data_IF_730423882935
#
_entry.id   IF_730423882935
#
_cell.length_a   1.000
_cell.length_b   1.000
_cell.length_c   1.000
_cell.angle_alpha   90.00
_cell.angle_beta   90.00
_cell.angle_gamma   90.00
#
_symmetry.space_group_name_H-M   'P 1'
#
loop_
_entity.id
_entity.type
_entity.pdbx_description
1 polymer ?
#
# COMPACT_ATOMS: atom_id res chain seq x y z
N UNK A 1 8.93 -20.44 17.86
CA UNK A 1 7.85 -20.95 16.59
C UNK A 1 7.67 -20.09 15.46
N UNK A 2 7.93 -20.47 14.86
CA UNK A 2 7.65 -19.69 13.98
C UNK A 2 6.64 -19.63 13.04
N UNK A 3 5.72 -18.04 13.13
CA UNK A 3 4.36 -17.60 12.59
C UNK A 3 4.00 -17.33 11.41
N UNK A 4 3.40 -17.94 11.24
CA UNK A 4 3.03 -18.06 9.22
C UNK A 4 2.28 -16.32 8.99
N UNK A 5 3.09 -16.18 7.97
CA UNK A 5 1.97 -14.68 7.30
C UNK A 5 1.14 -14.94 6.76
N UNK A 6 0.07 -13.90 7.13
CA UNK A 6 -1.12 -13.95 6.69
C UNK A 6 -1.35 -13.09 5.98
N UNK A 7 -1.98 -13.39 4.71
CA UNK A 7 -2.64 -11.90 3.92
C UNK A 7 -3.99 -12.09 3.58
N UNK A 8 -4.85 -10.80 3.96
CA UNK A 8 -5.99 -10.94 4.04
C UNK A 8 -6.45 -10.09 2.74
N UNK A 9 -6.90 -10.20 2.03
CA UNK A 9 -7.31 -9.64 0.42
C UNK A 9 -8.47 -8.96 0.89
N UNK A 10 -8.66 -7.83 1.16
CA UNK A 10 -9.96 -6.83 2.04
C UNK A 10 -10.34 -5.84 0.58
N UNK A 11 -10.45 -6.41 -0.73
CA UNK A 11 -10.95 -4.98 -1.57
C UNK A 11 -10.00 -5.74 -2.63
N UNK A 12 -10.75 -5.84 -3.93
CA UNK A 12 -10.33 -5.48 -5.70
C UNK A 12 -9.95 -7.23 -5.84
N UNK A 13 -10.63 -7.72 -5.41
CA UNK A 13 -10.53 -9.30 -5.98
C UNK A 13 -12.04 -9.82 -6.38
N UNK A 14 -12.39 -10.22 -7.34
CA UNK A 14 -14.35 -10.19 -7.82
C UNK A 14 -14.80 -9.28 -7.85
N UNK A 15 -14.09 -7.36 -7.23
CA UNK A 15 -14.86 -6.80 -7.23
C UNK A 15 -13.74 -5.23 -8.14
N UNK A 16 -14.27 -4.10 -8.68
CA UNK A 16 -13.49 -3.35 -9.41
C UNK A 16 -13.63 -2.29 -7.97
N UNK A 17 -12.47 -1.82 -7.95
CA UNK A 17 -11.92 -0.68 -6.92
C UNK A 17 -11.82 -1.64 -5.59
N UNK A 18 -11.74 -0.65 -4.40
CA UNK A 18 -11.47 -1.02 -2.79
C UNK A 18 -9.81 -1.71 -2.78
N UNK A 19 -8.72 -1.36 -3.43
CA UNK A 19 -7.99 -2.65 -3.85
C UNK A 19 -7.21 -2.36 -2.43
N UNK A 20 -6.52 -3.36 -1.91
CA UNK A 20 -6.43 -3.59 -0.31
C UNK A 20 -5.72 -4.58 0.20
N UNK A 21 -4.29 -4.73 0.50
CA UNK A 21 -4.02 -6.34 0.93
C UNK A 21 -3.90 -5.65 2.41
N UNK A 22 -3.95 -6.35 3.81
CA UNK A 22 -3.23 -6.54 4.73
C UNK A 22 -2.73 -7.88 5.07
N UNK A 23 -1.47 -7.41 5.12
CA UNK A 23 -0.18 -8.56 5.75
C UNK A 23 0.27 -8.15 7.17
N UNK A 24 0.02 -9.62 7.83
CA UNK A 24 0.19 -9.81 9.07
C UNK A 24 1.44 -10.80 9.47
N UNK A 25 2.60 -10.85 10.22
CA UNK A 25 3.48 -11.93 10.62
C UNK A 25 3.21 -11.81 12.37
N UNK A 26 4.45 -12.19 12.71
CA UNK A 26 4.07 -12.67 13.70
C UNK A 26 4.78 -11.56 15.05
N UNK A 27 5.45 -10.35 13.99
CA UNK A 27 5.67 -9.39 14.46
C UNK A 27 5.33 -7.98 14.01
N UNK A 28 5.10 -8.16 12.95
CA UNK A 28 4.69 -6.63 12.00
C UNK A 28 3.86 -6.90 11.02
N UNK A 29 2.38 -5.74 11.02
CA UNK A 29 1.65 -6.10 9.90
C UNK A 29 2.08 -4.80 9.40
N UNK A 30 1.23 -4.31 7.83
CA UNK A 30 1.26 -3.52 6.92
C UNK A 30 -0.07 -3.74 6.00
N UNK A 31 -0.55 -2.65 5.62
CA UNK A 31 -1.03 -2.53 4.26
C UNK A 31 -0.56 -2.47 3.06
N UNK A 32 -0.99 -2.51 1.88
CA UNK A 32 -0.58 -2.58 0.21
C UNK A 32 -2.08 -1.58 -0.20
N UNK A 33 -1.76 -0.70 -0.85
CA UNK A 33 -3.33 0.32 -0.76
C UNK A 33 -4.43 0.35 0.28
N UNK A 34 -5.05 1.31 -0.35
CA UNK A 34 -6.43 1.56 1.00
C UNK A 34 -7.54 2.33 -0.12
N UNK A 35 -8.22 1.60 -1.33
CA UNK A 35 -9.10 2.18 -2.31
C UNK A 35 -10.06 2.24 -1.70
N UNK A 36 -10.99 2.84 -2.30
CA UNK A 36 -13.06 3.26 -2.46
C UNK A 36 -12.99 2.29 -3.76
N UNK A 37 -14.30 1.74 -3.42
CA UNK A 37 -14.83 1.28 -4.86
C UNK A 37 -15.52 2.63 -6.19
N UNK A 38 -15.53 1.64 -7.16
CA UNK A 38 -15.39 2.56 -8.63
C UNK A 38 -16.88 2.70 -8.91
N UNK A 39 -18.22 2.07 -8.05
CA UNK A 39 -19.48 1.84 -8.30
C UNK A 39 -20.29 3.24 -7.99
N UNK A 40 -19.24 4.70 -7.43
CA UNK A 40 -20.25 5.66 -6.86
C UNK A 40 -20.49 5.58 -5.15
N UNK A 41 -20.54 4.29 -4.87
CA UNK A 41 -20.75 4.06 -3.38
C UNK A 41 -19.73 3.97 -2.10
N UNK A 42 -18.55 4.39 -2.73
CA UNK A 42 -17.34 4.60 -1.92
C UNK A 42 -17.05 3.68 -1.15
N UNK A 43 -17.39 3.16 -1.26
CA UNK A 43 -17.40 1.49 -0.22
C UNK A 43 -15.85 1.18 -0.23
N UNK A 44 -15.68 0.92 1.19
CA UNK A 44 -14.30 1.03 1.92
C UNK A 44 -13.71 -0.74 1.80
N UNK A 45 -12.48 -0.99 2.50
CA UNK A 45 -12.20 -1.97 2.20
C UNK A 45 -12.88 -3.15 3.77
N UNK A 46 -12.49 -4.07 3.37
CA UNK A 46 -12.93 -4.86 4.62
C UNK A 46 -12.10 -5.35 5.57
N UNK A 47 -11.78 -4.25 6.45
CA UNK A 47 -10.74 -4.65 7.50
C UNK A 47 -11.55 -3.85 8.85
N UNK A 48 -11.20 -4.91 9.91
CA UNK A 48 -11.67 -4.34 11.19
C UNK A 48 -10.66 -2.90 11.82
N UNK A 49 -11.10 -2.28 12.79
CA UNK A 49 -10.90 -1.38 13.22
C UNK A 49 -9.24 -1.61 13.98
N UNK A 50 -9.17 -2.98 14.63
CA UNK A 50 -8.05 -3.25 15.17
C UNK A 50 -6.67 -4.18 14.26
N UNK A 51 -7.17 -4.46 13.18
CA UNK A 51 -5.78 -5.11 11.81
C UNK A 51 -5.53 -3.78 11.58
N UNK A 52 -6.62 -2.67 11.34
CA UNK A 52 -6.16 -1.18 10.91
C UNK A 52 -5.51 -0.14 11.74
N UNK A 53 -5.01 -0.48 13.20
CA UNK A 53 -4.72 0.38 14.01
C UNK A 53 -3.24 -0.88 13.78
N UNK A 54 -3.23 -2.16 13.86
CA UNK A 54 -2.13 -2.76 14.00
C UNK A 54 -0.95 -2.76 12.83
N UNK A 55 -1.47 -1.86 11.62
CA UNK A 55 -0.58 -2.24 10.73
C UNK A 55 0.59 -0.61 10.87
N UNK A 56 1.83 -1.04 11.10
CA UNK A 56 2.70 0.44 10.87
C UNK A 56 3.02 0.38 9.75
N UNK A 57 2.61 0.06 8.72
CA UNK A 57 2.85 1.01 7.45
C UNK A 57 1.60 0.85 5.86
N UNK A 58 1.54 1.78 5.61
CA UNK A 58 0.71 1.47 4.40
C UNK A 58 1.16 2.22 3.22
N UNK A 59 1.52 1.43 2.23
CA UNK A 59 2.29 0.97 0.68
C UNK A 59 1.29 1.72 0.32
N UNK A 60 1.48 2.79 -0.65
CA UNK A 60 0.71 3.18 -1.82
C UNK A 60 1.47 2.97 -3.33
N UNK A 61 0.60 1.98 -4.23
CA UNK A 61 1.26 2.14 -5.47
C UNK A 61 0.71 3.32 -6.27
N UNK A 62 -0.25 3.81 -6.31
CA UNK A 62 -0.17 5.18 -7.28
C UNK A 62 -1.54 6.17 -6.74
N UNK A 63 -2.02 7.09 -7.35
CA UNK A 63 -2.79 8.49 -6.46
C UNK A 63 -4.25 7.76 -6.67
N UNK A 64 -4.96 6.66 -7.70
CA UNK A 64 -5.99 6.73 -8.48
C UNK A 64 -6.71 6.29 -7.24
N UNK A 65 -8.17 6.60 -7.09
CA UNK A 65 -9.29 6.84 -5.67
C UNK A 65 -9.08 5.02 -5.53
N UNK A 66 -9.61 4.09 -6.21
CA UNK A 66 -9.44 2.75 -6.11
C UNK A 66 -8.56 1.93 -5.46
N UNK A 67 -7.59 3.10 -5.50
CA UNK A 67 -6.02 2.73 -4.32
C UNK A 67 -5.54 3.23 -3.28
N UNK A 68 -6.44 4.29 -3.18
CA UNK A 68 -6.06 6.01 -2.09
C UNK A 68 -7.05 6.35 -1.25
N UNK A 69 -8.39 5.93 -1.86
CA UNK A 69 -9.74 6.62 -1.45
C UNK A 69 -10.12 6.59 0.25
N UNK A 70 -9.75 5.02 0.71
CA UNK A 70 -9.83 4.88 2.01
C UNK A 70 -8.61 5.19 2.94
N UNK A 71 -7.92 5.70 2.57
CA UNK A 71 -6.64 6.49 3.47
C UNK A 71 -7.25 7.20 5.09
N UNK A 72 -7.99 8.15 4.09
CA UNK A 72 -8.42 8.92 5.70
C UNK A 72 -9.24 8.28 6.26
N UNK A 73 -10.16 7.08 6.15
CA UNK A 73 -10.72 6.13 6.72
C UNK A 73 -10.21 5.82 7.62
N UNK A 74 -9.23 5.22 7.31
CA UNK A 74 -8.12 3.75 8.35
C UNK A 74 -7.73 5.27 9.40
N UNK A 75 -7.28 5.79 8.74
CA UNK A 75 -6.77 6.93 9.32
C UNK A 75 -7.88 7.42 11.06
N UNK A 76 -8.84 7.22 10.81
CA UNK A 76 -9.96 8.03 11.35
C UNK A 76 -10.63 6.36 12.21
N UNK A 77 -10.06 5.21 11.85
CA UNK A 77 -10.27 4.24 12.44
C UNK A 77 -8.86 3.56 13.49
N UNK A 78 -7.97 4.85 13.28
CA UNK A 78 -6.57 3.96 14.77
C UNK A 78 -5.37 4.41 13.75
N UNK A 79 -5.34 3.61 12.46
CA UNK A 79 -4.31 4.15 11.43
C UNK A 79 -3.11 4.81 11.83
N UNK A 80 -2.02 4.95 12.64
CA UNK A 80 -1.09 5.69 13.32
C UNK A 80 0.27 5.22 12.37
N UNK A 81 0.24 4.66 11.56
CA UNK A 81 1.50 4.23 10.65
C UNK A 81 2.15 5.04 9.70
N UNK A 82 2.93 4.87 9.10
CA UNK A 82 3.31 5.69 7.59
C UNK A 82 2.94 5.72 6.73
N UNK A 83 2.41 6.25 6.15
CA UNK A 83 2.09 6.36 4.49
C UNK A 83 3.28 6.40 3.26
N UNK A 84 3.98 5.09 2.71
CA UNK A 84 5.07 5.29 2.32
C UNK A 84 4.26 5.51 0.21
N UNK A 85 4.93 6.12 -0.14
CA UNK A 85 4.62 6.90 -1.52
C UNK A 85 5.33 7.73 -2.30
N UNK A 86 5.48 7.60 -3.72
CA UNK A 86 6.24 8.40 -4.40
C UNK A 86 6.16 10.23 -4.30
N UNK A 87 6.72 11.13 -4.42
CA UNK A 87 6.46 12.44 -4.20
C UNK A 87 5.46 12.66 -5.38
N UNK A 88 5.43 12.20 -6.41
CA UNK A 88 4.48 12.19 -7.81
C UNK A 88 3.05 11.59 -7.04
N UNK A 89 2.79 10.73 -6.81
CA UNK A 89 1.67 10.21 -6.19
C UNK A 89 1.29 11.10 -5.15
N UNK A 90 2.12 11.38 -3.94
CA UNK A 90 1.94 12.43 -2.84
C UNK A 90 1.34 13.78 -3.47
N UNK A 91 1.79 14.31 -4.24
CA UNK A 91 1.48 15.47 -4.87
C UNK A 91 -0.24 15.36 -5.78
N UNK A 92 -0.25 14.28 -6.55
CA UNK A 92 -1.55 13.94 -7.03
C UNK A 92 -2.99 13.45 -6.18
N UNK A 93 -2.30 13.28 -5.21
CA UNK A 93 -3.76 13.27 -3.58
C UNK A 93 -4.44 14.43 -3.83
N UNK A 94 -5.63 14.06 -3.41
CA UNK A 94 -6.21 16.04 -3.26
C UNK A 94 -6.42 15.81 -1.25
N UNK A 95 -6.32 14.73 -0.60
CA UNK A 95 -6.30 14.78 0.75
C UNK A 95 -5.12 14.13 1.32
N UNK A 96 -4.04 14.36 2.14
CA UNK A 96 -2.89 14.27 1.85
C UNK A 96 -3.10 13.27 3.73
N UNK A 97 -2.34 12.17 3.50
CA UNK A 97 -1.83 11.52 4.58
C UNK A 97 -1.26 12.48 5.83
N UNK A 98 -1.70 11.96 7.09
CA UNK A 98 -1.44 12.65 8.30
C UNK A 98 0.66 12.62 8.74
N UNK A 99 0.82 10.87 8.05
CA UNK A 99 2.13 11.18 8.02
C UNK A 99 2.51 10.04 7.28
N UNK A 100 3.52 10.51 6.55
CA UNK A 100 4.26 10.33 4.97
C UNK A 100 5.34 10.11 5.03
N UNK A 101 6.09 8.85 4.33
CA UNK A 101 7.34 8.90 3.93
C UNK A 101 7.45 8.59 2.39
N UNK A 102 8.36 9.98 1.86
CA UNK A 102 8.40 10.07 0.60
C UNK A 102 9.43 9.18 0.09
N UNK A 103 9.28 8.42 -0.87
CA UNK A 103 9.62 7.40 -1.44
C UNK A 103 11.27 8.67 -2.29
N UNK A 104 12.50 7.66 -1.56
CA UNK A 104 13.83 9.11 -2.61
C UNK A 104 13.62 7.73 -3.73
N UNK A 105 14.11 7.98 -5.40
CA UNK A 105 14.00 7.94 -6.54
C UNK A 105 15.81 6.85 -6.44
N UNK A 106 16.44 7.64 -5.65
CA UNK A 106 17.99 7.28 -5.83
C UNK A 106 18.44 6.10 -4.53
N UNK A 107 17.45 5.84 -3.97
CA UNK A 107 17.58 4.50 -3.13
C UNK A 107 16.86 3.22 -3.47
N UNK A 108 17.82 2.54 -3.63
CA UNK A 108 17.26 0.85 -4.15
C UNK A 108 16.81 0.11 -3.63
N UNK A 109 16.70 0.51 -2.19
CA UNK A 109 16.05 -0.68 -1.28
C UNK A 109 15.58 0.18 -0.12
N UNK A 110 15.43 0.16 1.26
CA UNK A 110 15.28 0.80 2.31
C UNK A 110 14.95 -0.30 3.01
N UNK A 111 15.44 -0.49 4.25
CA UNK A 111 15.16 -0.89 5.36
C UNK A 111 14.40 -0.34 6.48
N UNK A 112 13.07 -0.59 6.72
CA UNK A 112 12.05 -0.02 7.62
C UNK A 112 13.04 -0.21 9.30
N UNK A 113 13.01 -1.67 9.31
CA UNK A 113 13.22 -2.64 10.16
C UNK A 113 13.88 -3.68 10.48
N UNK A 114 14.86 -4.68 11.35
CA UNK A 114 15.92 -5.39 11.07
C UNK A 114 15.95 -6.25 10.34
N UNK A 115 14.24 -6.89 9.85
CA UNK A 115 13.34 -7.77 9.41
C UNK A 115 12.29 -7.69 8.37
N UNK A 116 12.48 -6.10 8.00
CA UNK A 116 11.26 -5.69 7.62
C UNK A 116 12.33 -4.50 6.62
N UNK A 117 12.34 -4.47 4.88
CA UNK A 117 12.71 -3.95 4.25
C UNK A 117 11.87 -4.13 3.16
N UNK A 118 11.76 -3.22 1.92
CA UNK A 118 11.08 -3.34 0.45
C UNK A 118 12.11 -2.61 -0.60
N UNK A 119 11.66 -2.88 -1.47
CA UNK A 119 12.70 -2.45 -2.67
C UNK A 119 11.46 -1.95 -3.67
N UNK A 120 11.26 -0.67 -4.56
CA UNK A 120 10.06 -0.37 -5.45
C UNK A 120 10.96 -0.02 -6.56
N UNK A 121 9.90 0.09 -7.57
CA UNK A 121 10.42 0.48 -9.59
C UNK A 121 9.07 0.93 -10.07
N UNK A 122 8.82 1.63 -11.04
CA UNK A 122 8.28 2.06 -12.01
C UNK A 122 7.43 1.04 -12.30
N UNK A 123 5.90 1.13 -12.14
CA UNK A 123 5.20 0.15 -12.85
C UNK A 123 4.66 1.04 -14.16
N UNK A 124 4.89 2.16 -14.63
CA UNK A 124 4.21 2.50 -16.25
C UNK A 124 3.01 2.53 -16.04
N UNK A 125 1.70 2.73 -14.98
CA UNK A 125 0.37 2.73 -15.49
C UNK A 125 0.28 4.46 -15.29
N UNK A 126 0.91 5.47 -14.05
CA UNK A 126 0.79 6.68 -14.31
C UNK A 126 1.97 7.07 -13.80
N UNK A 127 2.32 8.19 -13.84
CA UNK A 127 3.21 9.11 -13.03
C UNK A 127 3.28 8.99 -11.84
N UNK A 128 4.68 8.40 -11.10
CA UNK A 128 4.81 8.04 -10.01
C UNK A 128 4.32 6.24 -9.53
N UNK A 129 2.95 6.15 -10.29
CA UNK A 129 3.21 4.62 -9.93
C UNK A 129 4.17 3.84 -9.76
N UNK A 130 3.93 2.86 -8.49
CA UNK A 130 5.39 1.74 -8.38
C UNK A 130 4.94 0.65 -8.14
N UNK A 131 5.48 -0.67 -7.92
CA UNK A 131 5.27 -2.04 -7.61
C UNK A 131 6.56 -1.74 -6.54
N UNK A 132 5.90 -3.03 -5.07
CA UNK A 132 6.36 -3.00 -4.06
C UNK A 132 7.32 -4.61 -4.23
N UNK A 133 8.46 -4.86 -3.84
CA UNK A 133 8.80 -5.96 -3.70
C UNK A 133 9.25 -6.10 -2.13
N UNK A 134 8.67 -7.06 -0.87
CA UNK A 134 8.80 -6.32 0.42
C UNK A 134 9.37 -7.62 0.88
N UNK A 135 10.19 -7.73 1.87
CA UNK A 135 11.04 -8.74 2.73
C UNK A 135 10.37 -8.37 4.11
N UNK A 136 9.51 -9.05 4.42
CA UNK A 136 9.20 -9.19 5.90
C UNK A 136 9.08 -10.82 6.58
N UNK A 137 9.53 -10.87 8.45
CA UNK A 137 10.17 -11.62 8.74
C UNK A 137 10.41 -12.96 8.03
N UNK A 138 11.33 -13.00 6.86
CA UNK A 138 11.80 -13.74 5.92
C UNK A 138 11.45 -14.62 4.91
N UNK A 139 9.72 -13.54 4.60
CA UNK A 139 9.11 -14.15 3.65
C UNK A 139 9.50 -13.05 2.87
N UNK A 140 8.86 -12.99 1.24
CA UNK A 140 8.95 -11.87 -0.24
C UNK A 140 7.45 -11.76 -0.65
N UNK A 141 7.57 -10.84 -0.53
CA UNK A 141 5.69 -10.65 -1.24
C UNK A 141 6.00 -9.30 -2.57
N UNK A 142 5.61 -9.53 -3.26
CA UNK A 142 5.63 -8.96 -4.08
C UNK A 142 3.81 -8.45 -4.96
N UNK A 143 4.09 -7.13 -4.81
CA UNK A 143 2.60 -6.33 -5.29
C UNK A 143 2.71 -5.27 -6.42
N UNK A 144 2.43 -6.36 -7.38
CA UNK A 144 2.99 -5.06 -8.74
C UNK A 144 1.71 -3.84 -8.69
N UNK A 145 0.67 -3.37 -7.96
CA UNK A 145 -0.04 -2.67 -7.89
C UNK A 145 -0.57 -2.85 -9.53
N UNK A 146 -0.88 -1.68 -9.88
CA UNK A 146 -1.74 -1.20 -11.78
C UNK A 146 0.19 -1.11 -12.55
N UNK A 147 -0.47 -1.69 -13.64
CA UNK A 147 1.07 -2.04 -14.60
C UNK A 147 0.75 -1.84 -16.08
N UNK A 148 2.07 -1.69 -16.74
CA UNK A 148 1.61 -1.47 -18.08
C UNK A 148 3.25 -2.27 -18.62
N UNK A 149 2.92 -2.89 -19.35
CA UNK A 149 4.24 -4.20 -19.53
C UNK A 149 4.75 -3.23 -21.10
N UNK A 150 4.47 -2.31 -21.86
CA UNK A 150 4.63 -1.38 -22.70
C UNK A 150 5.65 0.00 -22.09
N UNK A 151 6.86 -0.01 -22.63
CA UNK A 151 7.93 1.22 -22.37
C UNK A 151 7.27 2.43 -22.74
N UNK A 152 6.73 2.26 -23.44
CA UNK A 152 5.85 3.43 -24.32
C UNK A 152 5.90 5.13 -23.61
N UNK A 153 5.57 5.18 -21.99
CA UNK A 153 6.02 6.07 -20.61
C UNK A 153 7.04 6.32 -20.77
N UNK A 154 8.22 5.64 -20.99
CA UNK A 154 9.78 6.12 -19.76
C UNK A 154 10.76 6.25 -20.94
#
# INVERSE_FOLDING_TARGET
>A
MEMDMQITIAGGCGDFGRSCFFVEGGRHAFIVDAGTSTDGLDRVPDLTAEQVARAEYLFVTHSHRDHTGAIGYFESLGFAGSVLLTNQTYRQMKEKPGNTMILDSTAPELELERDFSFRWGRSGHCAGSVWYDISCEGKKLFFSGDYRSDDSFY
#
